data_IF_634234904919
#
_entry.id   IF_634234904919
#
_cell.length_a   1.000
_cell.length_b   1.000
_cell.length_c   1.000
_cell.angle_alpha   90.00
_cell.angle_beta   90.00
_cell.angle_gamma   90.00
#
_symmetry.space_group_name_H-M   'P 1'
#
loop_
_entity.id
_entity.type
_entity.pdbx_description
1 polymer ?
#
# COMPACT_ATOMS: atom_id res chain seq x y z
N UNK A 1 -13.12 -5.18 -7.51
CA UNK A 1 -12.55 -5.63 -6.33
C UNK A 1 -11.98 -4.74 -6.14
N UNK A 2 -10.65 -4.44 -7.32
CA UNK A 2 -9.41 -3.10 -7.09
C UNK A 2 -9.83 -2.08 -6.33
N UNK A 3 -10.89 -1.35 -7.22
CA UNK A 3 -11.37 0.21 -6.12
C UNK A 3 -12.34 -0.07 -5.29
N UNK A 4 -12.43 -1.17 -4.40
CA UNK A 4 -13.35 -1.30 -3.50
C UNK A 4 -12.29 -1.89 -2.15
N UNK A 5 -11.08 -2.11 -3.12
CA UNK A 5 -9.84 -2.38 -2.11
C UNK A 5 -8.70 -1.08 -1.99
N UNK A 6 -8.90 -0.74 -2.97
CA UNK A 6 -7.76 1.33 -2.88
C UNK A 6 -8.75 2.10 -2.27
N UNK A 7 -9.86 2.06 -2.17
CA UNK A 7 -10.99 2.92 -1.34
C UNK A 7 -10.55 2.00 0.31
N UNK A 8 -11.20 0.90 0.54
CA UNK A 8 -10.93 0.30 1.66
C UNK A 8 -9.24 0.42 1.71
N UNK A 9 -8.28 0.68 2.01
CA UNK A 9 -6.73 1.20 2.10
C UNK A 9 -6.83 2.41 2.59
N UNK A 10 -7.50 3.79 1.18
CA UNK A 10 -7.72 5.20 1.62
C UNK A 10 -8.03 5.49 3.08
N UNK A 11 -9.32 4.75 3.23
CA UNK A 11 -10.52 4.94 4.22
C UNK A 11 -9.25 4.62 5.96
N UNK A 12 -8.60 4.02 5.99
CA UNK A 12 -8.19 3.17 7.13
C UNK A 12 -6.37 3.74 7.17
N UNK A 13 -6.06 3.66 6.12
CA UNK A 13 -5.15 4.90 6.49
C UNK A 13 -5.17 6.39 6.47
N UNK A 14 -5.84 6.95 5.86
CA UNK A 14 -7.18 8.42 6.43
C UNK A 14 -7.43 8.24 7.72
N UNK A 15 -7.33 7.47 8.85
CA UNK A 15 -8.04 7.62 10.27
C UNK A 15 -6.42 8.22 11.25
N UNK A 16 -6.88 9.13 11.93
CA UNK A 16 -6.21 9.84 12.91
C UNK A 16 -5.21 8.74 13.75
N UNK A 17 -5.17 7.53 14.13
CA UNK A 17 -4.61 6.84 14.75
C UNK A 17 -3.04 6.50 13.75
N UNK A 18 -3.63 6.15 12.36
CA UNK A 18 -2.29 5.87 11.41
C UNK A 18 -1.37 6.98 10.86
N UNK A 19 -2.49 8.60 10.82
CA UNK A 19 -1.78 9.41 9.95
C UNK A 19 -0.64 10.18 10.47
N UNK A 20 -0.15 10.13 12.07
CA UNK A 20 0.76 10.14 12.55
C UNK A 20 2.33 10.13 12.15
N UNK A 21 2.32 8.95 11.49
CA UNK A 21 3.30 8.09 11.09
C UNK A 21 3.58 8.47 9.91
N UNK A 22 4.95 8.57 9.53
CA UNK A 22 5.29 8.96 7.96
C UNK A 22 4.90 8.11 7.01
N UNK A 23 5.40 6.40 7.43
CA UNK A 23 5.17 5.41 6.50
C UNK A 23 3.60 5.35 5.77
N UNK A 24 2.59 6.10 7.17
CA UNK A 24 1.15 5.61 6.47
C UNK A 24 0.69 6.57 5.40
N UNK A 25 1.33 8.25 4.79
CA UNK A 25 1.34 8.91 4.25
C UNK A 25 1.85 8.40 2.94
N UNK A 26 2.88 7.39 2.63
CA UNK A 26 3.29 6.96 1.66
C UNK A 26 2.13 6.13 1.19
N UNK A 27 1.98 5.11 2.32
CA UNK A 27 0.48 4.18 1.39
C UNK A 27 -0.68 5.11 1.67
N UNK A 28 -0.78 5.60 1.93
CA UNK A 28 -1.77 6.80 1.54
C UNK A 28 -1.93 7.02 0.25
N UNK A 29 -0.79 7.72 -0.25
CA UNK A 29 -0.80 8.32 -1.62
C UNK A 29 -0.34 7.12 -2.84
N UNK A 30 0.19 5.94 -2.23
CA UNK A 30 0.33 5.23 -3.15
C UNK A 30 -0.87 4.02 -3.39
N UNK A 31 -2.19 3.99 -2.24
CA UNK A 31 -3.66 3.74 -2.86
C UNK A 31 -4.27 4.70 -3.39
N UNK A 32 -4.21 6.38 -3.40
CA UNK A 32 -4.51 6.71 -4.21
C UNK A 32 -4.11 6.84 -5.58
N UNK A 33 -2.71 7.01 -5.98
CA UNK A 33 -1.96 6.50 -7.38
C UNK A 33 -2.66 5.20 -7.90
N UNK A 34 -2.86 4.22 -6.81
CA UNK A 34 -2.94 2.76 -7.34
C UNK A 34 -4.79 2.89 -8.07
N UNK A 35 -5.58 3.89 -6.89
CA UNK A 35 -7.05 4.32 -7.52
C UNK A 35 -7.16 4.84 -8.71
N UNK A 36 -6.29 5.69 -8.87
CA UNK A 36 -6.63 6.93 -10.20
C UNK A 36 -5.84 5.63 -11.56
N UNK A 37 -4.79 5.03 -10.74
CA UNK A 37 -4.18 4.09 -12.20
C UNK A 37 -5.46 3.43 -12.64
N UNK A 38 -6.01 2.80 -11.92
CA UNK A 38 -6.97 1.72 -11.90
C UNK A 38 -8.17 1.94 -12.85
N UNK A 39 -8.63 3.04 -12.37
CA UNK A 39 -9.53 4.09 -12.93
C UNK A 39 -9.37 4.25 -14.67
N UNK A 40 -8.47 4.92 -14.50
CA UNK A 40 -8.35 5.77 -15.89
C UNK A 40 -7.80 4.26 -16.99
N UNK A 41 -6.77 3.54 -16.51
CA UNK A 41 -6.63 2.24 -17.54
C UNK A 41 -7.67 1.00 -17.90
N UNK A 42 -8.39 1.06 -16.39
CA UNK A 42 -9.52 0.39 -17.26
C UNK A 42 -10.73 0.65 -17.88
N UNK A 43 -11.15 2.13 -17.61
CA UNK A 43 -11.95 2.66 -18.49
C UNK A 43 -11.75 2.94 -19.85
N UNK A 44 -10.29 3.35 -20.36
CA UNK A 44 -10.07 3.44 -21.44
C UNK A 44 -10.25 1.97 -22.18
N UNK A 45 -9.65 0.82 -21.58
CA UNK A 45 -9.67 -0.44 -22.12
C UNK A 45 -10.79 -1.21 -22.35
N UNK A 46 -12.25 -0.55 -21.12
CA UNK A 46 -13.61 -1.05 -21.21
C UNK A 46 -13.99 -0.42 -22.75
N UNK A 47 -13.85 0.57 -22.90
CA UNK A 47 -14.08 1.59 -24.18
C UNK A 47 -13.96 0.77 -25.23
N UNK A 48 -12.30 0.74 -25.32
CA UNK A 48 -11.67 0.12 -26.42
C UNK A 48 -12.12 -1.43 -27.07
N UNK A 49 -11.83 -2.39 -25.56
CA UNK A 49 -11.78 -3.74 -25.76
C UNK A 49 -13.50 -4.24 -25.99
N UNK A 50 -14.26 -3.58 -25.01
CA UNK A 50 -16.09 -4.07 -24.63
C UNK A 50 -16.59 -2.93 -25.90
N UNK A 51 -16.45 -2.34 -25.69
CA UNK A 51 -17.51 -1.38 -26.81
C UNK A 51 -16.97 -1.38 -28.47
N UNK A 52 -15.67 -1.65 -28.74
CA UNK A 52 -15.03 -1.57 -29.82
C UNK A 52 -15.30 0.25 -30.51
N UNK A 53 -14.75 0.88 -29.40
CA UNK A 53 -15.08 2.57 -29.87
C UNK A 53 -13.63 2.58 -29.83
N UNK A 54 -12.74 2.76 -31.17
CA UNK A 54 -11.60 2.97 -31.53
C UNK A 54 -11.23 4.43 -30.34
N UNK A 55 -11.23 4.88 -29.33
CA UNK A 55 -11.11 6.16 -28.66
C UNK A 55 -9.39 6.45 -28.85
N UNK A 56 -8.49 5.44 -28.87
CA UNK A 56 -7.26 5.73 -29.31
C UNK A 56 -7.08 5.97 -30.55
N UNK A 57 -7.42 5.86 -31.59
CA UNK A 57 -7.15 5.60 -32.93
C UNK A 57 -7.82 7.35 -33.57
N UNK A 58 -8.92 7.77 -32.93
CA UNK A 58 -9.38 9.19 -32.77
C UNK A 58 -9.32 10.14 -31.89
N UNK A 59 -8.16 10.26 -31.29
CA UNK A 59 -7.62 10.76 -30.22
C UNK A 59 -5.80 10.59 -30.05
N UNK A 60 -5.44 11.14 -30.61
CA UNK A 60 -4.32 10.77 -30.23
C UNK A 60 -3.40 11.43 -28.84
N UNK A 61 -3.87 12.81 -28.48
CA UNK A 61 -4.07 12.70 -27.03
C UNK A 61 -4.43 11.49 -25.97
N UNK A 62 -5.49 11.28 -26.06
CA UNK A 62 -6.55 10.21 -25.21
C UNK A 62 -4.98 9.04 -24.87
N UNK A 63 -4.19 8.60 -26.30
CA UNK A 63 -3.38 7.38 -26.50
C UNK A 63 -2.12 7.47 -25.69
N UNK A 64 -1.28 9.13 -26.39
CA UNK A 64 -0.15 9.51 -24.99
C UNK A 64 -0.55 9.92 -24.07
N UNK A 65 -1.90 9.87 -23.34
CA UNK A 65 -2.42 10.44 -21.86
C UNK A 65 -2.53 8.87 -21.36
N UNK A 66 -2.96 7.82 -22.06
CA UNK A 66 -2.99 6.65 -21.46
C UNK A 66 -1.46 5.73 -20.92
N UNK A 67 -0.85 6.06 -22.30
CA UNK A 67 0.52 5.45 -22.32
C UNK A 67 1.25 6.24 -20.64
N UNK A 68 1.18 7.22 -20.67
CA UNK A 68 1.86 8.26 -19.71
C UNK A 68 1.03 8.01 -17.93
N UNK A 69 -0.18 7.69 -18.00
CA UNK A 69 -0.37 7.72 -16.65
C UNK A 69 0.26 5.90 -16.57
N UNK A 70 -0.08 4.78 -17.66
CA UNK A 70 0.09 3.89 -17.22
C UNK A 70 1.54 3.62 -17.03
N UNK A 71 2.56 4.53 -17.09
CA UNK A 71 3.82 4.31 -17.15
C UNK A 71 4.34 4.88 -15.63
N UNK A 72 3.50 6.09 -15.78
CA UNK A 72 3.69 7.17 -14.13
C UNK A 72 3.05 6.42 -12.69
N UNK A 73 1.84 5.58 -12.96
CA UNK A 73 1.19 5.40 -12.41
C UNK A 73 1.75 3.80 -11.61
N UNK A 74 2.17 2.95 -12.49
CA UNK A 74 3.30 1.62 -12.07
C UNK A 74 4.65 2.34 -11.30
N UNK A 75 5.40 3.36 -11.98
CA UNK A 75 6.45 3.97 -11.76
C UNK A 75 6.28 4.68 -10.65
N UNK A 76 5.19 5.09 -10.37
CA UNK A 76 5.26 5.97 -8.69
C UNK A 76 4.54 5.10 -8.17
N UNK A 77 3.67 4.05 -7.70
CA UNK A 77 3.28 3.04 -6.87
C UNK A 77 4.42 2.77 -6.59
N UNK A 78 5.41 2.01 -7.28
CA UNK A 78 7.19 1.44 -6.81
C UNK A 78 7.72 2.43 -6.18
N UNK A 79 8.06 3.73 -6.61
CA UNK A 79 8.67 4.80 -5.72
C UNK A 79 8.18 5.16 -4.78
N UNK A 80 7.16 5.19 -4.45
CA UNK A 80 6.39 5.88 -2.99
C UNK A 80 6.51 3.93 -2.30
N UNK A 81 6.14 2.94 -2.97
CA UNK A 81 6.57 1.50 -2.21
C UNK A 81 8.40 1.79 -1.33
N UNK A 82 9.01 2.08 -2.61
CA UNK A 82 10.74 2.07 -1.60
C UNK A 82 10.73 3.64 -0.90
N UNK A 83 10.26 4.55 -1.21
CA UNK A 83 10.55 5.54 -0.14
C UNK A 83 9.73 5.19 1.80
N UNK A 84 8.63 4.41 1.17
CA UNK A 84 8.19 4.05 1.98
C UNK A 84 9.08 3.32 3.53
N UNK A 85 9.51 2.09 2.48
CA UNK A 85 11.08 1.25 2.88
C UNK A 85 12.09 1.59 3.18
N UNK A 86 12.91 2.78 2.72
CA UNK A 86 13.67 3.72 3.11
C UNK A 86 13.17 5.03 3.64
N UNK A 87 11.99 5.31 4.30
CA UNK A 87 11.81 6.08 5.02
C UNK A 87 12.00 5.10 6.45
N UNK A 88 11.31 4.07 6.62
CA UNK A 88 11.25 2.85 7.63
C UNK A 88 12.79 2.29 8.05
N UNK A 89 13.77 2.42 7.02
CA UNK A 89 14.74 1.99 7.31
C UNK A 89 15.66 3.00 7.61
N UNK A 90 15.75 4.39 7.04
CA UNK A 90 15.88 5.76 7.82
C UNK A 90 15.24 5.99 9.36
N UNK A 91 14.59 5.64 9.73
CA UNK A 91 13.79 5.60 11.09
C UNK A 91 14.66 4.89 11.92
N UNK A 92 14.57 3.55 11.37
CA UNK A 92 15.65 2.61 12.44
C UNK A 92 16.92 2.79 12.20
N UNK A 93 17.63 3.62 11.14
CA UNK A 93 19.26 4.22 10.93
C UNK A 93 19.20 5.28 11.24
N UNK A 94 19.73 6.08 12.59
CA UNK A 94 19.86 7.36 12.33
C UNK A 94 21.22 8.07 11.74
N UNK A 95 21.98 7.62 10.40
CA UNK A 95 22.79 8.59 10.10
C UNK A 95 22.75 9.12 8.40
N UNK A 96 22.85 10.23 8.13
CA UNK A 96 23.52 11.04 7.09
C UNK A 96 22.74 10.52 5.86
N UNK A 97 21.69 11.52 5.41
CA UNK A 97 21.82 12.40 3.90
C UNK A 97 23.23 12.08 2.87
N UNK A 98 23.05 11.51 1.81
CA UNK A 98 23.69 11.28 0.63
C UNK A 98 23.26 10.35 -0.25
N UNK A 99 22.13 10.61 -0.73
CA UNK A 99 21.39 9.20 -1.20
C UNK A 99 19.92 9.54 -2.48
N UNK A 100 20.35 10.30 -3.59
CA UNK A 100 19.21 10.64 -4.63
C UNK A 100 19.45 10.08 -5.59
N UNK A 101 20.41 9.93 -5.95
CA UNK A 101 20.37 9.31 -7.60
C UNK A 101 20.89 8.45 -8.57
N UNK A 102 21.74 7.31 -7.51
CA UNK A 102 21.98 6.08 -8.21
C UNK A 102 21.09 5.38 -7.41
N UNK A 103 20.93 5.71 -5.99
CA UNK A 103 20.40 4.13 -4.81
C UNK A 103 19.22 3.77 -5.29
N UNK A 104 18.22 4.13 -5.76
CA UNK A 104 17.12 3.93 -5.84
C UNK A 104 17.26 2.34 -6.06
N UNK A 105 17.78 1.60 -7.01
CA UNK A 105 17.89 0.39 -7.30
C UNK A 105 19.18 -0.51 -7.07
N UNK A 106 20.12 -0.41 -6.56
CA UNK A 106 20.97 -1.03 -5.58
C UNK A 106 20.55 -1.03 -4.29
N UNK A 107 19.93 0.30 -3.45
CA UNK A 107 19.20 0.01 -2.54
C UNK A 107 18.23 -0.87 -2.52
N UNK A 108 16.78 -0.52 -3.26
CA UNK A 108 16.44 -1.68 -3.74
C UNK A 108 16.55 -3.52 -3.59
N UNK A 109 17.32 -3.47 -3.91
CA UNK A 109 18.09 -4.65 -3.79
C UNK A 109 19.14 -5.06 -2.69
N UNK A 110 20.01 -3.82 -1.72
CA UNK A 110 20.44 -3.80 -0.33
C UNK A 110 19.13 -4.05 0.32
N UNK A 111 17.90 -3.25 0.57
CA UNK A 111 17.24 -3.29 1.03
C UNK A 111 16.50 -3.89 1.11
N UNK A 112 16.28 -5.63 -0.13
CA UNK A 112 15.48 -6.60 0.44
C UNK A 112 16.64 -7.81 1.08
N UNK A 113 17.96 -7.30 0.88
CA UNK A 113 18.89 -8.22 1.70
C UNK A 113 19.18 -7.62 3.08
N UNK A 114 18.99 -6.45 3.33
CA UNK A 114 18.60 -5.69 4.67
C UNK A 114 17.34 -6.02 5.56
N UNK A 115 16.39 -6.13 4.87
CA UNK A 115 14.53 -6.67 5.38
C UNK A 115 15.05 -7.87 5.72
N UNK A 116 15.49 -8.97 4.86
CA UNK A 116 16.10 -10.54 5.45
C UNK A 116 16.98 -10.43 6.63
N UNK A 117 18.15 -9.38 7.01
CA UNK A 117 18.60 -9.48 8.14
C UNK A 117 18.00 -8.67 9.16
N UNK A 118 17.73 -7.48 9.26
CA UNK A 118 17.05 -6.82 10.20
C UNK A 118 15.92 -8.24 10.84
N UNK A 119 14.86 -8.82 9.83
CA UNK A 119 14.18 -9.74 10.47
C UNK A 119 14.62 -10.66 11.29
N UNK A 120 15.85 -11.05 10.94
CA UNK A 120 16.76 -12.28 11.70
C UNK A 120 17.51 -11.40 12.77
N UNK A 121 17.77 -10.23 12.88
CA UNK A 121 18.38 -9.36 14.01
C UNK A 121 17.11 -8.94 15.07
N UNK A 122 15.86 -8.77 14.60
CA UNK A 122 15.12 -8.80 15.43
C UNK A 122 14.20 -9.79 16.26
N UNK A 123 14.66 -11.47 15.13
CA UNK A 123 14.25 -12.72 15.94
C UNK A 123 15.47 -13.15 16.83
N UNK A 124 16.35 -12.78 16.51
CA UNK A 124 17.86 -12.75 17.60
C UNK A 124 17.84 -11.57 18.64
N UNK A 125 17.12 -10.26 18.44
CA UNK A 125 16.98 -9.85 20.01
C UNK A 125 15.95 -9.94 20.68
N UNK A 126 15.18 -10.65 20.24
CA UNK A 126 14.19 -11.93 21.15
C UNK A 126 14.21 -12.32 22.64
N UNK A 127 15.45 -12.27 23.13
CA UNK A 127 16.12 -13.56 23.41
C UNK A 127 17.23 -12.86 24.79
N UNK A 128 17.16 -11.18 24.38
CA UNK A 128 18.01 -10.53 26.11
C UNK A 128 16.83 -10.09 26.92
N UNK A 129 16.11 -10.50 28.49
CA UNK A 129 15.23 -10.04 29.20
C UNK A 129 16.03 -8.90 29.64
N UNK A 130 15.97 -7.64 29.80
CA UNK A 130 16.20 -6.61 30.76
C UNK A 130 15.29 -6.39 31.87
N UNK A 131 16.56 -6.97 33.13
CA UNK A 131 15.14 -6.98 34.50
C UNK A 131 15.22 -5.55 35.16
N UNK A 132 15.59 -4.37 34.97
CA UNK A 132 15.03 -3.47 35.88
C UNK A 132 14.60 -1.84 35.15
N UNK A 133 13.68 -2.02 34.78
CA UNK A 133 12.69 -0.50 34.01
C UNK A 133 11.36 -0.55 34.66
N UNK A 134 10.88 1.35 35.39
CA UNK A 134 9.38 1.18 35.11
C UNK A 134 8.42 0.61 34.34
N UNK A 135 7.40 -0.06 34.52
CA UNK A 135 7.02 -0.98 33.74
C UNK A 135 5.54 -0.45 32.60
N UNK A 136 5.59 0.57 33.01
CA UNK A 136 4.13 1.73 32.66
C UNK A 136 5.05 2.06 30.79
N UNK A 137 5.88 2.39 30.77
CA UNK A 137 6.21 2.65 29.49
C UNK A 137 7.08 1.70 28.46
N UNK A 138 6.88 0.58 28.78
CA UNK A 138 7.36 -0.84 28.60
C UNK A 138 5.99 -1.33 27.69
N UNK A 139 5.31 -1.44 28.72
CA UNK A 139 3.41 -1.76 28.06
C UNK A 139 3.08 -0.92 26.92
N UNK A 140 3.26 0.27 26.60
CA UNK A 140 3.60 1.06 25.38
C UNK A 140 3.99 0.73 24.43
N UNK A 141 5.62 0.84 24.96
CA UNK A 141 6.49 0.18 23.78
C UNK A 141 6.09 -0.82 22.90
N UNK A 142 5.90 -1.94 23.67
CA UNK A 142 5.71 -3.62 23.10
C UNK A 142 4.35 -3.68 22.44
N UNK A 143 3.47 -2.90 22.37
CA UNK A 143 2.43 -2.25 21.85
C UNK A 143 2.45 -1.87 20.30
N UNK A 144 3.26 -0.42 20.29
CA UNK A 144 3.50 0.32 19.33
C UNK A 144 4.43 -0.86 18.53
N UNK A 145 5.37 -1.41 18.78
CA UNK A 145 6.91 -2.82 18.03
C UNK A 145 5.68 -3.47 17.80
N UNK A 146 4.47 -4.04 18.31
CA UNK A 146 3.94 -5.29 17.57
C UNK A 146 2.92 -4.45 16.64
N UNK A 147 2.35 -3.09 16.24
CA UNK A 147 1.87 -2.70 15.58
C UNK A 147 2.97 -2.63 14.10
N UNK A 148 4.51 -2.43 14.05
CA UNK A 148 5.05 -1.78 13.34
C UNK A 148 5.93 -3.07 13.02
N UNK A 149 5.62 -4.39 13.58
CA UNK A 149 6.13 -5.65 12.81
C UNK A 149 5.28 -6.03 12.01
N UNK A 150 3.87 -6.16 12.39
CA UNK A 150 2.65 -6.87 11.51
C UNK A 150 2.71 -5.75 10.40
N UNK A 151 2.99 -4.23 10.42
CA UNK A 151 2.94 -3.58 9.16
C UNK A 151 4.03 -3.85 8.53
N UNK A 152 5.55 -3.98 9.07
CA UNK A 152 6.34 -4.74 8.01
C UNK A 152 6.07 -6.09 7.32
N UNK A 153 5.32 -6.63 8.31
CA UNK A 153 4.75 -8.35 7.53
C UNK A 153 4.03 -7.87 6.22
N UNK A 154 3.09 -7.16 6.21
CA UNK A 154 2.26 -6.14 4.96
C UNK A 154 2.86 -6.19 4.05
N UNK A 155 4.00 -5.30 4.50
CA UNK A 155 5.19 -4.74 3.11
C UNK A 155 5.74 -5.89 2.56
N UNK A 156 6.70 -6.88 3.57
CA UNK A 156 7.09 -7.91 3.05
C UNK A 156 6.58 -8.98 1.59
N UNK A 157 5.04 -9.29 2.50
CA UNK A 157 3.63 -9.74 1.46
C UNK A 157 3.94 -9.36 0.20
N UNK A 158 3.79 -7.97 0.56
CA UNK A 158 3.29 -6.76 -0.81
C UNK A 158 4.85 -7.02 -2.01
N UNK A 159 6.01 -6.87 -1.09
CA UNK A 159 6.80 -7.59 -1.63
C UNK A 159 6.94 -8.20 -2.56
N UNK A 160 7.01 -9.37 -1.88
CA UNK A 160 7.06 -11.03 -2.56
C UNK A 160 5.93 -10.74 -4.20
N UNK A 161 4.85 -10.47 -3.76
CA UNK A 161 3.80 -10.06 -4.78
C UNK A 161 4.06 -9.55 -5.86
N UNK A 162 4.60 -8.44 -5.70
CA UNK A 162 4.96 -7.82 -6.46
C UNK A 162 6.46 -7.98 -7.50
N UNK A 163 7.39 -8.47 -6.53
CA UNK A 163 8.55 -9.62 -7.33
C UNK A 163 8.16 -10.71 -8.45
N UNK A 164 6.41 -11.31 -7.86
CA UNK A 164 6.24 -12.50 -8.71
C UNK A 164 5.82 -11.84 -9.94
N UNK A 165 4.82 -10.51 -9.84
CA UNK A 165 4.16 -10.10 -10.58
C UNK A 165 5.01 -9.64 -12.34
N UNK A 166 6.39 -8.81 -11.26
CA UNK A 166 6.80 -7.64 -12.16
C UNK A 166 7.65 -8.92 -12.86
N UNK A 167 8.16 -9.41 -12.75
CA UNK A 167 9.36 -10.25 -13.51
C UNK A 167 8.62 -10.68 -14.84
N UNK A 168 7.38 -11.30 -14.87
CA UNK A 168 7.22 -11.50 -16.34
C UNK A 168 6.76 -10.14 -17.32
N UNK A 169 6.23 -9.46 -16.47
CA UNK A 169 5.79 -8.03 -17.26
C UNK A 169 7.20 -7.57 -17.92
N UNK A 170 7.89 -7.33 -17.05
CA UNK A 170 9.75 -6.79 -17.53
C UNK A 170 10.13 -7.54 -18.89
N UNK A 171 9.81 -9.37 -18.47
CA UNK A 171 10.44 -9.69 -19.50
C UNK A 171 10.00 -10.18 -20.71
N UNK A 172 8.14 -9.59 -20.76
CA UNK A 172 7.69 -9.02 -21.93
C UNK A 172 7.86 -8.30 -22.53
N UNK A 173 8.23 -6.93 -22.02
CA UNK A 173 8.95 -6.03 -22.24
C UNK A 173 10.17 -5.91 -23.24
N UNK A 174 10.98 -6.77 -22.64
CA UNK A 174 12.22 -6.77 -23.18
C UNK A 174 11.86 -8.00 -24.82
N UNK A 175 11.16 -8.18 -24.30
CA UNK A 175 11.26 -9.69 -25.34
C UNK A 175 10.43 -9.11 -26.64
N UNK A 176 9.20 -7.82 -25.98
CA UNK A 176 8.19 -7.18 -27.50
C UNK A 176 9.63 -6.11 -27.76
N UNK A 177 10.35 -5.40 -27.47
CA UNK A 177 11.13 -4.62 -27.50
C UNK A 177 12.45 -5.00 -28.82
N UNK A 178 13.06 -6.25 -28.73
CA UNK A 178 13.71 -7.14 -29.13
C UNK A 178 13.47 -7.16 -30.13
N UNK A 179 11.97 -8.35 -30.57
CA UNK A 179 11.81 -8.97 -31.24
C UNK A 179 10.68 -8.11 -32.47
N UNK A 180 10.47 -6.71 -32.36
CA UNK A 180 9.44 -5.78 -32.82
C UNK A 180 10.12 -5.65 -34.97
N UNK A 181 11.59 -5.78 -35.12
CA UNK A 181 11.82 -5.71 -36.41
C UNK A 181 11.76 -7.27 -36.79
N UNK A 182 10.72 -8.48 -36.28
CA UNK A 182 11.53 -9.83 -36.62
C UNK A 182 10.20 -10.15 -37.29
N UNK A 183 10.04 -10.32 -38.69
CA UNK A 183 8.89 -11.14 -39.53
C UNK A 183 8.39 -12.39 -38.71
N UNK A 184 6.89 -11.98 -37.97
CA UNK A 184 6.43 -13.36 -37.15
C UNK A 184 5.41 -14.21 -37.94
N UNK A 185 4.90 -15.72 -38.02
CA UNK A 185 4.15 -15.94 -38.33
C UNK A 185 2.55 -15.75 -38.29
N UNK A 186 1.72 -15.60 -37.94
CA UNK A 186 0.22 -14.95 -37.58
C UNK A 186 -0.20 -15.64 -36.63
N UNK A 187 0.36 -17.40 -36.59
CA UNK A 187 -0.41 -18.22 -35.16
C UNK A 187 0.02 -17.52 -34.12
N UNK A 188 1.70 -17.36 -34.06
CA UNK A 188 2.84 -16.85 -33.17
C UNK A 188 2.53 -15.66 -32.28
N UNK A 189 2.30 -14.65 -33.57
CA UNK A 189 1.51 -13.67 -33.22
C UNK A 189 0.22 -12.94 -32.32
N UNK A 190 -0.20 -14.30 -32.60
CA UNK A 190 -1.90 -14.14 -32.02
C UNK A 190 -1.75 -14.66 -30.41
N UNK A 191 -0.65 -16.03 -30.60
CA UNK A 191 0.12 -16.48 -29.20
C UNK A 191 0.74 -15.31 -28.45
N UNK A 192 1.77 -14.48 -29.01
CA UNK A 192 2.13 -14.18 -28.11
C UNK A 192 1.00 -12.32 -27.58
N UNK A 193 -0.01 -12.21 -28.46
CA UNK A 193 -0.85 -11.04 -27.87
C UNK A 193 -1.29 -11.63 -26.66
N UNK A 194 -2.38 -12.67 -26.74
CA UNK A 194 -2.89 -13.72 -25.21
C UNK A 194 -1.73 -13.61 -23.77
N UNK A 195 -0.35 -13.74 -24.31
CA UNK A 195 0.52 -13.52 -22.67
C UNK A 195 0.66 -12.59 -23.12
N UNK A 196 0.76 -11.49 -23.45
CA UNK A 196 0.71 -9.99 -23.28
C UNK A 196 -0.06 -9.20 -22.12
N UNK A 197 -1.53 -9.75 -22.76
CA UNK A 197 -2.70 -9.73 -21.88
C UNK A 197 -2.91 -10.48 -20.91
N UNK A 198 -2.73 -11.94 -20.72
CA UNK A 198 -2.34 -12.50 -19.79
C UNK A 198 -1.49 -12.05 -18.39
N UNK A 199 -0.17 -11.72 -19.11
CA UNK A 199 1.15 -10.72 -17.79
C UNK A 199 0.09 -9.23 -17.69
N UNK A 200 -0.64 -8.40 -18.56
CA UNK A 200 -1.37 -7.26 -18.44
C UNK A 200 -2.11 -7.54 -16.73
N UNK A 201 -2.89 -8.97 -16.97
CA UNK A 201 -3.94 -9.26 -16.31
C UNK A 201 -3.64 -9.79 -14.94
N UNK A 202 -2.32 -10.35 -14.67
CA UNK A 202 -1.21 -10.78 -13.54
C UNK A 202 -1.03 -9.36 -12.57
N UNK A 203 -0.64 -8.24 -13.40
CA UNK A 203 -0.42 -6.91 -13.09
C UNK A 203 -1.46 -6.39 -12.40
N UNK A 204 -2.66 -6.44 -12.79
CA UNK A 204 -4.00 -6.29 -11.71
C UNK A 204 -4.15 -6.62 -10.61
N UNK A 205 -3.57 -8.07 -10.75
CA UNK A 205 -4.12 -8.90 -9.26
C UNK A 205 -2.73 -8.25 -8.01
N UNK A 206 -1.98 -7.62 -8.89
CA UNK A 206 -0.80 -7.24 -7.51
C UNK A 206 -1.66 -5.84 -6.93
N UNK A 207 -2.00 -4.65 -7.56
CA UNK A 207 -3.19 -3.41 -7.63
C UNK A 207 -4.31 -4.67 -6.70
N UNK A 208 -4.52 -5.24 -7.06
CA UNK A 208 -6.17 -5.91 -6.13
C UNK A 208 -5.48 -6.18 -4.86
N UNK A 209 -4.53 -6.91 -4.93
CA UNK A 209 -4.61 -7.69 -3.45
C UNK A 209 -3.41 -7.03 -2.38
N UNK A 210 -2.90 -6.16 -2.68
CA UNK A 210 -2.75 -4.73 -1.67
C UNK A 210 -3.52 -4.72 -0.19
N UNK A 211 -4.45 -4.75 -0.55
CA UNK A 211 -5.65 -4.48 0.01
C UNK A 211 -6.57 -5.70 0.61
N UNK A 212 -5.95 -6.59 0.39
CA UNK A 212 -6.17 -8.19 0.69
C UNK A 212 -5.20 -8.61 1.57
N UNK A 213 -4.15 -7.96 1.35
CA UNK A 213 -2.73 -8.56 2.20
C UNK A 213 -2.74 -7.49 3.47
N UNK A 214 -3.35 -6.08 3.65
CA UNK A 214 -3.67 -5.36 4.63
C UNK A 214 -4.75 -5.93 5.33
N UNK A 215 -5.81 -6.72 4.87
CA UNK A 215 -6.73 -7.03 5.46
C UNK A 215 -6.31 -8.15 6.39
N UNK A 216 -5.79 -8.96 6.12
CA UNK A 216 -5.17 -10.25 6.48
C UNK A 216 -3.86 -10.26 7.21
N UNK A 217 -3.23 -9.02 7.26
CA UNK A 217 -1.77 -8.98 7.89
C UNK A 217 -1.93 -8.04 9.25
N UNK A 218 -3.00 -7.57 9.41
CA UNK A 218 -3.11 -6.68 10.47
C UNK A 218 -4.57 -6.44 11.47
N UNK A 219 -4.62 -7.26 12.20
CA UNK A 219 -6.01 -7.30 13.06
C UNK A 219 -6.45 -5.42 13.64
N UNK A 220 -5.34 -4.79 13.95
CA UNK A 220 -5.87 -3.74 13.93
C UNK A 220 -6.00 -2.54 12.53
N UNK A 221 -5.80 -3.01 11.28
CA UNK A 221 -6.37 -2.84 10.23
C UNK A 221 -8.21 -2.92 10.02
N UNK A 222 -8.28 -4.72 10.47
CA UNK A 222 -9.72 -5.20 10.61
C UNK A 222 -10.31 -4.62 11.49
N UNK A 223 -10.18 -4.20 12.48
CA UNK A 223 -10.95 -3.55 13.62
C UNK A 223 -11.14 -2.02 12.98
N UNK A 224 -10.43 -1.12 12.54
CA UNK A 224 -10.67 0.33 12.29
C UNK A 224 -11.39 0.19 11.19
N UNK A 225 -11.73 -0.70 10.07
CA UNK A 225 -12.06 -1.32 8.76
C UNK A 225 -13.67 -1.49 8.90
N UNK A 226 -13.81 -2.38 10.25
CA UNK A 226 -15.01 -2.77 10.94
C UNK A 226 -15.86 -1.40 11.77
N UNK A 227 -14.59 -0.70 12.88
CA UNK A 227 -14.91 0.07 13.19
C UNK A 227 -15.74 1.48 12.15
N UNK A 228 -15.53 2.01 10.67
CA UNK A 228 -16.10 2.73 9.90
C UNK A 228 -17.14 1.49 9.31
N UNK A 229 -17.64 0.47 9.22
CA UNK A 229 -18.96 0.01 8.64
C UNK A 229 -20.05 -0.28 9.59
N UNK A 230 -19.46 -0.62 10.90
CA UNK A 230 -19.99 -0.03 12.79
C UNK A 230 -19.58 1.05 12.80
N UNK A 231 -19.88 2.18 12.52
CA UNK A 231 -20.88 3.08 13.32
C UNK A 231 -21.58 2.46 14.15
N UNK A 232 -20.96 2.97 15.06
CA UNK A 232 -21.54 2.93 16.23
C UNK A 232 -22.83 3.50 16.86
N UNK A 233 -24.29 2.77 16.50
CA UNK A 233 -25.27 3.53 16.88
C UNK A 233 -25.06 4.69 18.21
N UNK A 234 -24.61 5.68 17.96
CA UNK A 234 -24.81 6.59 19.17
C UNK A 234 -25.32 6.76 19.80
N UNK A 235 -25.41 6.00 21.10
CA UNK A 235 -25.83 5.65 22.19
C UNK A 235 -26.09 7.12 22.70
N UNK A 236 -27.09 8.14 22.60
CA UNK A 236 -27.36 9.13 22.74
C UNK A 236 -27.32 9.22 24.34
N UNK A 237 -27.36 8.19 24.95
CA UNK A 237 -27.34 7.69 26.22
C UNK A 237 -25.99 8.23 27.21
N UNK A 238 -25.17 8.19 26.59
CA UNK A 238 -23.62 8.83 27.76
C UNK A 238 -23.68 10.15 27.67
N UNK A 239 -24.01 10.74 26.63
CA UNK A 239 -23.96 12.32 26.69
C UNK A 239 -25.17 12.87 28.21
N UNK A 240 -26.49 12.33 28.00
CA UNK A 240 -27.21 12.85 29.27
C UNK A 240 -26.83 12.27 30.34
N UNK A 241 -26.14 11.68 30.91
CA UNK A 241 -25.62 10.78 31.77
C UNK A 241 -24.43 11.93 32.42
N UNK A 242 -23.95 11.83 31.64
CA UNK A 242 -22.44 12.99 32.21
C UNK A 242 -23.36 14.46 32.32
N UNK A 243 -24.11 15.08 31.97
CA UNK A 243 -24.95 16.06 32.11
C UNK A 243 -25.38 16.41 33.12
N UNK A 244 -26.21 15.61 33.59
CA UNK A 244 -26.76 15.20 34.67
C UNK A 244 -25.62 15.20 36.22
N UNK A 245 -24.68 14.28 36.47
CA UNK A 245 -24.05 13.83 37.07
C UNK A 245 -23.33 15.93 37.24
N UNK A 246 -22.74 16.43 36.01
CA UNK A 246 -22.34 17.27 36.68
C UNK A 246 -23.10 18.85 36.95
N UNK A 247 -24.71 18.74 36.40
CA UNK A 247 -25.72 19.49 36.87
C UNK A 247 -25.66 18.84 38.55
N UNK A 248 -26.02 18.01 38.94
CA UNK A 248 -25.96 17.50 40.31
C UNK A 248 -24.88 17.64 41.40
N UNK A 249 -23.62 18.20 40.64
CA UNK A 249 -22.22 18.34 41.79
C UNK A 249 -22.07 19.79 41.46
N UNK A 250 -22.95 20.58 40.84
CA UNK A 250 -22.82 21.87 40.82
C UNK A 250 -23.82 22.36 42.00
N UNK A 251 -25.03 21.89 42.08
CA UNK A 251 -26.01 22.19 43.28
C UNK A 251 -25.85 21.60 44.73
N UNK A 252 -24.73 20.97 44.46
CA UNK A 252 -24.24 19.79 46.01
C UNK A 252 -23.29 21.42 46.80
N UNK A 253 -22.71 22.02 45.80
CA UNK A 253 -21.68 23.03 45.76
C UNK A 253 -22.20 24.89 46.64
N UNK A 254 -23.44 25.07 46.26
CA UNK A 254 -24.04 26.08 46.48
C UNK A 254 -24.66 25.86 47.16
N UNK A 255 -25.15 24.78 48.23
CA UNK A 255 -25.81 24.46 49.78
C UNK A 255 -24.73 24.21 51.05
N UNK A 256 -23.67 24.73 50.81
CA UNK A 256 -22.56 24.83 52.00
C UNK A 256 -21.86 25.78 51.96
#
# INVERSE_FOLDING_TARGET
>A
AGNLGSIGNMIVFSSRTFRNRAYSVYLLSEAMSDFIYFDFVLITRILQKGFQIPITIRYDVLCKLRQFVSVWGNQVSFTLFSFATIDRLLSAQRSNIVVTGICPPIAMILLAYLLIRSVRGVIQRRIVPDNNGPSVTLAHRSVLQNMDSRLTLMLILQSIIAIITYIPYASELIYSNVTQYWSKSDLRNAQEKVFVELTHLLSYIFFATSFYVSLISNDGFRRQFKNFFQKPKSDDRTIHINTIFHTNTIINIQQK
#
